data_IF_978039186551
#
_entry.id   IF_978039186551
#
_cell.length_a   1.000
_cell.length_b   1.000
_cell.length_c   1.000
_cell.angle_alpha   90.00
_cell.angle_beta   90.00
_cell.angle_gamma   90.00
#
_symmetry.space_group_name_H-M   'P 1'
#
loop_
_entity.id
_entity.type
_entity.pdbx_description
1 polymer ?
#
# COMPACT_ATOMS: atom_id res chain seq x y z
N UNK A 1 1.89 -26.10 -3.64
CA UNK A 1 1.94 -24.68 -3.17
C UNK A 1 0.25 -24.25 -1.94
N UNK A 2 0.72 -24.01 -1.11
CA UNK A 2 -0.69 -23.97 0.23
C UNK A 2 -0.70 -22.22 0.53
N UNK A 3 -1.42 -21.79 0.97
CA UNK A 3 -1.76 -20.91 1.81
C UNK A 3 -1.52 -21.17 3.48
N UNK A 4 -0.73 -20.34 3.78
CA UNK A 4 0.03 -20.52 5.19
C UNK A 4 -0.48 -19.32 6.24
N UNK A 5 -0.90 -17.84 5.46
CA UNK A 5 -0.99 -17.03 6.54
C UNK A 5 -1.43 -16.09 5.26
N UNK A 6 -2.36 -14.77 5.19
CA UNK A 6 -3.07 -13.83 4.73
C UNK A 6 -3.20 -12.52 5.52
N UNK A 7 -2.78 -11.51 5.33
CA UNK A 7 -2.98 -10.38 6.33
C UNK A 7 -3.13 -9.10 4.72
N UNK A 8 -4.46 -8.26 5.38
CA UNK A 8 -4.58 -7.43 4.16
C UNK A 8 -4.06 -6.20 5.10
N UNK A 9 -3.12 -5.35 4.26
CA UNK A 9 -3.19 -3.67 5.08
C UNK A 9 -3.47 -2.29 4.21
N UNK A 10 -4.62 -2.95 3.84
CA UNK A 10 -5.47 -2.10 3.45
C UNK A 10 -5.47 -0.13 3.89
N UNK A 11 -5.03 -0.44 5.30
CA UNK A 11 -5.28 1.07 5.48
C UNK A 11 -3.59 1.49 5.96
N UNK A 12 -3.08 0.99 5.55
CA UNK A 12 -1.71 1.30 5.65
C UNK A 12 -1.27 1.59 4.42
N UNK A 13 -1.82 1.44 3.69
CA UNK A 13 -2.07 1.84 1.90
C UNK A 13 -2.48 3.41 1.91
N UNK A 14 -3.77 3.29 2.57
CA UNK A 14 -4.10 4.95 2.76
C UNK A 14 -3.31 5.34 3.35
N UNK A 15 -2.83 5.41 4.25
CA UNK A 15 -2.11 5.99 4.84
C UNK A 15 -0.71 6.44 4.29
N UNK A 16 0.02 5.85 3.57
CA UNK A 16 1.12 5.86 2.45
C UNK A 16 1.16 6.61 1.89
N UNK A 17 -0.20 6.32 0.78
CA UNK A 17 -0.49 7.89 -0.35
C UNK A 17 -0.94 9.05 0.36
N UNK A 18 -1.49 9.05 1.42
CA UNK A 18 -1.98 10.23 2.23
C UNK A 18 -0.50 11.40 2.42
N UNK A 19 0.70 10.30 3.32
CA UNK A 19 2.13 10.96 3.19
C UNK A 19 2.58 11.26 2.08
N UNK A 20 2.55 10.51 1.05
CA UNK A 20 2.91 10.18 0.00
C UNK A 20 2.28 11.86 -0.95
N UNK A 21 0.93 12.47 -1.06
CA UNK A 21 0.49 13.98 -1.35
C UNK A 21 0.95 14.57 -0.45
N UNK A 22 0.95 14.40 0.79
CA UNK A 22 1.47 15.72 2.11
C UNK A 22 2.86 15.88 1.38
N UNK A 23 3.74 15.26 1.31
CA UNK A 23 5.10 15.27 0.59
C UNK A 23 5.32 15.85 -1.00
N UNK A 24 4.21 15.83 -1.64
CA UNK A 24 4.06 15.96 -2.85
C UNK A 24 3.61 17.55 -2.80
N UNK A 25 2.55 18.07 -2.16
CA UNK A 25 2.47 19.20 -1.84
C UNK A 25 3.44 20.09 -1.58
N UNK A 26 4.89 19.66 -0.83
CA UNK A 26 5.55 20.72 -0.49
C UNK A 26 6.66 20.86 -1.45
N UNK A 27 6.98 20.01 -2.04
CA UNK A 27 7.71 19.96 -3.88
C UNK A 27 6.65 20.62 -5.10
N UNK A 28 5.89 20.44 -4.84
CA UNK A 28 4.67 21.05 -5.76
C UNK A 28 4.98 22.01 -7.16
N UNK A 29 5.82 23.42 -6.61
CA UNK A 29 6.40 24.64 -7.33
C UNK A 29 6.94 23.88 -8.20
N UNK A 30 8.36 22.66 -7.77
CA UNK A 30 9.27 22.31 -8.19
C UNK A 30 8.72 21.39 -9.76
N UNK A 31 8.08 20.53 -8.97
CA UNK A 31 7.58 19.57 -10.19
C UNK A 31 6.48 20.40 -11.26
N UNK A 32 5.89 21.71 -10.72
CA UNK A 32 5.15 22.12 -12.04
C UNK A 32 5.65 22.95 -12.70
N UNK A 33 7.22 23.63 -12.59
CA UNK A 33 7.98 24.05 -12.90
C UNK A 33 8.54 23.11 -14.07
N UNK A 34 9.36 21.93 -13.67
CA UNK A 34 9.89 20.97 -14.00
C UNK A 34 8.62 20.00 -15.57
N UNK A 35 7.58 19.60 -15.04
CA UNK A 35 6.99 18.80 -15.71
C UNK A 35 5.42 19.06 -16.45
N UNK A 36 4.99 20.34 -15.83
CA UNK A 36 3.60 21.35 -15.97
C UNK A 36 2.67 21.31 -15.31
N UNK A 37 1.56 22.36 -15.08
CA UNK A 37 0.57 21.73 -14.32
C UNK A 37 -0.47 20.67 -14.44
N UNK A 38 -0.64 20.04 -16.03
CA UNK A 38 -1.05 19.00 -16.38
C UNK A 38 -0.57 17.57 -15.74
N UNK A 39 0.75 17.73 -15.51
CA UNK A 39 1.14 16.40 -14.77
C UNK A 39 1.06 16.66 -13.30
N UNK A 40 1.03 17.96 -12.45
CA UNK A 40 0.53 18.24 -11.00
C UNK A 40 -0.96 17.60 -10.98
N UNK A 41 -1.84 17.95 -11.43
CA UNK A 41 -3.03 17.47 -11.38
C UNK A 41 -3.29 16.42 -11.67
N UNK A 42 -2.60 15.62 -12.65
CA UNK A 42 -3.02 13.83 -13.21
C UNK A 42 -2.05 12.64 -11.36
N UNK A 43 -0.91 13.84 -11.32
CA UNK A 43 -0.45 12.95 -10.22
C UNK A 43 -0.93 13.34 -8.74
N UNK A 44 -1.60 14.55 -8.44
CA UNK A 44 -2.43 15.07 -7.18
C UNK A 44 -4.01 14.18 -7.38
N UNK A 45 -4.67 13.70 -8.66
CA UNK A 45 -5.70 13.45 -8.77
C UNK A 45 -5.79 11.67 -8.20
N UNK A 46 -4.24 11.11 -9.20
CA UNK A 46 -3.81 9.68 -8.69
C UNK A 46 -3.66 8.91 -7.34
N UNK A 47 -2.74 9.93 -6.36
CA UNK A 47 -2.30 9.75 -5.12
C UNK A 47 -3.62 10.08 -4.59
N UNK A 48 -4.70 10.91 -4.44
CA UNK A 48 -5.75 11.31 -3.68
C UNK A 48 -6.69 10.01 -3.84
N UNK A 49 -6.88 9.80 -5.82
CA UNK A 49 -7.96 8.62 -6.03
C UNK A 49 -7.77 7.54 -5.72
N UNK A 50 -6.16 7.25 -5.67
CA UNK A 50 -5.98 5.70 -4.78
C UNK A 50 -5.84 5.49 -3.07
N UNK A 51 -5.64 6.95 -2.59
CA UNK A 51 -5.26 6.91 -1.29
C UNK A 51 -7.35 6.51 -0.93
N UNK A 52 -8.64 6.92 -1.87
CA UNK A 52 -10.15 7.03 -1.26
C UNK A 52 -10.73 5.71 -1.43
N UNK A 53 -9.90 4.74 -2.92
CA UNK A 53 -10.03 3.29 -3.03
C UNK A 53 -9.33 2.70 -2.32
N UNK A 54 -8.44 2.82 -1.68
CA UNK A 54 -8.23 1.96 -0.07
C UNK A 54 -8.78 2.36 0.89
N UNK A 55 -9.37 3.51 1.50
CA UNK A 55 -10.24 4.49 2.17
C UNK A 55 -11.57 3.44 2.51
N UNK A 56 -12.18 3.25 1.45
CA UNK A 56 -13.64 3.22 1.30
C UNK A 56 -13.76 1.45 1.14
N UNK A 57 -12.60 0.71 0.82
CA UNK A 57 -12.34 -0.97 1.01
C UNK A 57 -12.30 -1.43 -0.58
N UNK A 58 -12.35 -0.57 -1.85
CA UNK A 58 -12.70 -0.89 -2.82
C UNK A 58 -11.56 -1.23 -3.49
N UNK A 59 -10.24 -1.29 -2.95
CA UNK A 59 -9.00 -2.00 -3.40
C UNK A 59 -8.19 -2.76 -1.98
N UNK A 60 -7.30 -3.32 -1.99
CA UNK A 60 -6.35 -3.54 -0.93
C UNK A 60 -5.18 -4.43 -1.32
N UNK A 61 -4.17 -3.91 -0.08
CA UNK A 61 -2.81 -4.52 -0.12
C UNK A 61 -2.67 -5.88 0.52
N UNK A 62 -2.48 -7.37 0.03
CA UNK A 62 -2.86 -8.68 0.61
C UNK A 62 -1.27 -9.22 0.42
N UNK A 63 -0.76 -9.50 2.13
CA UNK A 63 0.16 -9.86 2.14
C UNK A 63 0.35 -11.46 2.16
N UNK A 64 0.68 -12.76 1.26
CA UNK A 64 0.27 -13.78 1.10
C UNK A 64 1.52 -14.75 1.66
N UNK A 65 1.78 -15.72 2.95
CA UNK A 65 2.56 -16.73 2.80
C UNK A 65 2.23 -17.99 2.46
N UNK A 66 3.39 -18.31 1.47
CA UNK A 66 2.98 -19.32 0.42
C UNK A 66 4.06 -20.59 0.92
N UNK A 67 3.91 -21.84 1.06
CA UNK A 67 4.77 -22.89 1.39
C UNK A 67 4.41 -24.07 0.35
N UNK A 68 5.43 -24.71 -0.34
CA UNK A 68 5.39 -25.97 -1.44
C UNK A 68 5.60 -27.32 -0.49
N UNK A 69 4.63 -27.24 0.53
CA UNK A 69 3.78 -28.29 1.14
C UNK A 69 2.46 -28.64 1.76
N UNK A 70 2.17 -29.11 2.67
CA UNK A 70 1.27 -28.68 3.63
C UNK A 70 1.31 -27.43 4.36
N UNK A 71 0.32 -26.83 4.54
CA UNK A 71 0.44 -25.63 5.02
C UNK A 71 1.17 -25.43 6.54
N UNK A 72 1.58 -24.16 7.05
CA UNK A 72 2.42 -24.07 8.17
C UNK A 72 3.87 -25.25 8.51
N UNK A 73 4.06 -26.03 7.34
CA UNK A 73 5.46 -26.74 7.41
C UNK A 73 6.51 -25.83 7.00
N UNK A 74 7.69 -26.14 8.38
CA UNK A 74 8.72 -25.09 8.57
C UNK A 74 8.61 -24.28 9.09
N UNK A 75 7.09 -23.84 9.37
CA UNK A 75 6.88 -22.36 10.35
C UNK A 75 6.21 -23.13 11.92
N UNK A 76 6.37 -21.95 12.91
CA UNK A 76 6.19 -22.19 14.36
C UNK A 76 4.72 -22.53 14.35
N UNK A 77 4.12 -22.99 15.17
CA UNK A 77 2.35 -23.40 14.87
C UNK A 77 1.61 -22.24 15.94
N UNK A 78 2.47 -21.48 16.08
CA UNK A 78 1.37 -19.90 16.53
C UNK A 78 2.43 -18.61 15.92
N UNK A 79 1.25 -17.80 15.19
CA UNK A 79 1.79 -16.67 14.64
C UNK A 79 2.58 -15.43 15.37
N UNK A 80 3.27 -15.68 16.87
CA UNK A 80 3.90 -14.83 17.86
C UNK A 80 5.17 -14.49 17.23
N UNK A 81 5.57 -14.94 16.09
CA UNK A 81 6.95 -14.83 15.81
C UNK A 81 7.41 -13.48 14.65
N UNK A 82 5.98 -13.22 13.41
CA UNK A 82 5.98 -12.59 13.04
C UNK A 82 5.73 -10.70 13.64
N UNK A 83 4.98 -10.78 14.51
CA UNK A 83 5.13 -8.99 15.10
C UNK A 83 6.18 -8.82 16.37
N UNK A 84 6.83 -7.83 16.44
CA UNK A 84 7.59 -7.50 17.59
C UNK A 84 7.17 -6.68 18.85
#
# INVERSE_FOLDING_TARGET
MQFSDIEPLRRHYQKTLEIWYQNYQKVRNQVIEKYGERFDRMWSLYLQACAASFESGNIDVIQYLLVNAPSGTGLPMKRNYIYN
#
